data_IF_595519547041
#
_entry.id   IF_595519547041
#
_cell.length_a   1.000
_cell.length_b   1.000
_cell.length_c   1.000
_cell.angle_alpha   90.00
_cell.angle_beta   90.00
_cell.angle_gamma   90.00
#
_symmetry.space_group_name_H-M   'P 1'
#
loop_
_entity.id
_entity.type
_entity.pdbx_description
1 polymer ?
#
# COMPACT_ATOMS: atom_id res chain seq x y z
N UNK A 1 -13.09 11.71 -0.86
CA UNK A 1 -12.10 10.82 0.13
C UNK A 1 -10.26 11.74 0.19
N UNK A 2 -10.09 11.38 1.21
CA UNK A 2 -8.43 12.42 1.13
C UNK A 2 -7.55 11.37 1.79
N UNK A 3 -6.21 11.33 1.37
CA UNK A 3 -5.32 10.76 1.58
C UNK A 3 -4.18 11.24 2.22
N UNK A 4 -4.04 11.47 3.27
CA UNK A 4 -3.14 12.36 4.42
C UNK A 4 -1.82 11.64 5.08
N UNK A 5 -0.70 12.27 4.28
CA UNK A 5 0.57 11.93 4.38
C UNK A 5 0.76 11.66 6.17
N UNK A 6 0.96 10.94 6.90
CA UNK A 6 1.13 10.58 8.45
C UNK A 6 2.16 9.64 8.91
N UNK A 7 3.57 9.19 8.15
CA UNK A 7 4.49 8.68 8.44
C UNK A 7 5.19 9.13 9.51
N UNK A 8 5.16 10.83 9.65
CA UNK A 8 6.08 10.96 11.11
C UNK A 8 5.35 10.69 12.37
N UNK A 9 3.92 10.13 12.72
CA UNK A 9 3.64 9.42 13.40
C UNK A 9 3.60 8.16 13.40
N UNK A 10 4.08 7.64 12.46
CA UNK A 10 4.64 5.57 12.81
C UNK A 10 6.40 5.67 12.61
N UNK A 11 7.08 6.46 13.08
CA UNK A 11 8.47 6.20 13.19
C UNK A 11 8.80 5.20 13.39
N UNK A 12 9.07 4.51 14.52
CA UNK A 12 9.33 3.24 14.95
C UNK A 12 9.15 2.23 13.86
N UNK A 13 7.54 1.73 12.96
CA UNK A 13 7.18 1.15 12.06
C UNK A 13 8.07 1.03 11.12
N UNK A 14 8.13 2.34 10.37
CA UNK A 14 9.10 3.04 9.50
C UNK A 14 10.14 2.47 9.61
N UNK A 15 10.88 2.80 10.47
CA UNK A 15 12.34 2.40 10.81
C UNK A 15 12.56 0.74 10.67
N UNK A 16 11.59 -0.10 11.42
CA UNK A 16 11.53 -1.62 11.65
C UNK A 16 11.26 -2.03 10.19
N UNK A 17 10.55 -1.14 9.02
CA UNK A 17 10.22 -2.26 7.85
C UNK A 17 11.51 -1.75 7.13
N UNK A 18 12.27 -0.09 7.29
CA UNK A 18 13.52 -0.31 6.63
C UNK A 18 14.68 -0.95 6.84
N UNK A 19 14.46 -1.49 8.50
CA UNK A 19 15.85 -2.21 9.34
C UNK A 19 15.60 -3.82 8.31
N UNK A 20 14.19 -4.06 8.23
CA UNK A 20 14.08 -5.70 8.71
C UNK A 20 13.65 -6.17 7.02
N UNK A 21 13.38 -5.54 6.27
CA UNK A 21 12.35 -5.84 5.26
C UNK A 21 13.65 -5.31 3.78
N UNK A 22 13.27 -6.05 2.35
CA UNK A 22 14.02 -5.11 1.65
C UNK A 22 13.23 -3.90 1.12
N UNK A 23 12.16 -3.32 1.56
CA UNK A 23 11.86 -2.06 1.29
C UNK A 23 12.90 -0.83 1.63
N UNK A 24 13.00 0.05 0.15
CA UNK A 24 13.78 0.95 0.35
C UNK A 24 12.72 2.34 0.68
N UNK A 25 11.53 2.06 0.41
CA UNK A 25 10.65 3.17 0.69
C UNK A 25 9.21 2.77 2.07
N UNK A 26 9.45 3.40 2.71
CA UNK A 26 8.18 3.39 3.68
C UNK A 26 7.05 4.81 3.64
N UNK A 27 5.71 4.63 3.34
CA UNK A 27 5.04 5.56 4.06
C UNK A 27 3.54 5.12 4.18
N UNK A 28 2.93 5.85 5.19
CA UNK A 28 2.14 5.64 6.14
C UNK A 28 0.76 7.08 6.07
N UNK A 29 -0.18 6.38 5.67
CA UNK A 29 -1.54 7.24 5.21
C UNK A 29 -2.64 7.10 5.58
N UNK A 30 -3.54 8.08 6.20
CA UNK A 30 -4.66 7.97 6.86
C UNK A 30 -5.35 8.08 5.68
N UNK A 31 -6.54 7.67 5.55
CA UNK A 31 -7.86 7.63 4.83
C UNK A 31 -9.16 7.76 5.92
N UNK A 32 -9.66 8.64 6.86
CA UNK A 32 -10.20 8.84 7.58
C UNK A 32 -10.07 7.64 8.78
N UNK A 33 -10.91 6.59 8.93
CA UNK A 33 -10.22 5.30 9.97
C UNK A 33 -9.78 4.74 9.49
N UNK A 34 -9.33 4.57 8.30
CA UNK A 34 -8.73 3.83 7.29
C UNK A 34 -6.73 3.78 7.25
N UNK A 35 -6.32 3.16 7.61
CA UNK A 35 -4.62 3.15 7.80
C UNK A 35 -4.28 2.74 6.71
N UNK A 36 -3.54 3.24 5.65
CA UNK A 36 -2.49 3.05 4.43
C UNK A 36 -1.31 2.81 4.79
N UNK A 37 -0.49 1.57 4.54
CA UNK A 37 0.92 1.49 4.70
C UNK A 37 1.49 1.30 3.17
N UNK A 38 2.40 1.99 2.33
CA UNK A 38 2.54 1.87 1.39
C UNK A 38 3.84 0.89 1.91
N UNK A 39 4.59 0.30 0.88
CA UNK A 39 6.23 0.39 1.02
C UNK A 39 6.68 -0.56 -0.72
N UNK A 40 7.51 -0.04 -0.99
CA UNK A 40 8.19 -0.44 -2.08
C UNK A 40 10.06 -0.87 -2.30
N UNK A 41 10.08 -1.71 -2.65
CA UNK A 41 11.35 -2.26 -2.90
C UNK A 41 11.56 -2.12 -4.50
N UNK A 42 12.98 -3.08 -4.90
CA UNK A 42 13.34 -2.99 -6.41
C UNK A 42 12.54 -3.64 -7.42
N UNK A 43 11.93 -4.99 -6.24
CA UNK A 43 11.02 -5.97 -7.23
C UNK A 43 9.30 -5.26 -7.61
N UNK A 44 8.89 -4.96 -6.13
CA UNK A 44 7.73 -4.70 -5.71
C UNK A 44 7.31 -3.49 -4.94
N UNK A 45 5.92 -3.08 -5.17
CA UNK A 45 5.54 -1.99 -4.16
C UNK A 45 4.68 -2.94 -3.69
N UNK A 46 4.25 -2.70 -2.08
CA UNK A 46 3.04 -3.27 -1.66
C UNK A 46 2.07 -2.32 -1.08
N UNK A 47 1.13 -2.25 -0.80
CA UNK A 47 -0.17 -1.54 -0.65
C UNK A 47 -1.28 -2.10 0.59
N UNK A 48 -0.67 -2.18 1.74
CA UNK A 48 -1.74 -2.78 3.05
C UNK A 48 -2.68 -1.82 3.27
N UNK A 49 -3.59 -1.89 3.38
CA UNK A 49 -4.81 -0.82 3.94
C UNK A 49 -5.79 -1.97 5.07
N UNK A 50 -6.09 -1.13 6.16
CA UNK A 50 -6.17 -1.70 7.53
C UNK A 50 -7.48 -0.59 7.96
N UNK A 51 -8.42 -1.30 8.16
CA UNK A 51 -9.80 -0.71 9.05
C UNK A 51 -9.84 -1.47 10.27
N UNK A 52 -9.72 -1.00 11.36
CA UNK A 52 -10.13 -1.84 12.79
C UNK A 52 -11.61 -2.08 13.08
N UNK A 53 -12.56 -1.09 12.48
CA UNK A 53 -13.46 -0.98 12.81
C UNK A 53 -14.83 -1.67 11.64
N UNK A 54 -14.57 -1.90 10.55
CA UNK A 54 -15.29 -2.35 9.45
C UNK A 54 -14.64 -2.80 8.32
N UNK A 55 -15.25 -3.70 7.59
CA UNK A 55 -14.32 -3.63 6.24
C UNK A 55 -13.85 -2.57 5.20
N UNK A 56 -13.21 -3.23 4.64
CA UNK A 56 -12.39 -1.95 3.59
C UNK A 56 -13.82 -1.85 2.20
N UNK A 57 -13.70 -0.72 2.34
CA UNK A 57 -14.78 -0.54 1.03
C UNK A 57 -13.79 -0.57 -0.54
N UNK A 58 -14.28 -1.46 -0.99
CA UNK A 58 -14.21 -0.96 -2.76
C UNK A 58 -13.68 -0.23 -3.36
N UNK A 59 -14.41 0.99 -3.19
CA UNK A 59 -13.71 2.41 -3.39
C UNK A 59 -12.62 2.88 -3.00
N UNK A 60 -12.52 2.21 -1.25
CA UNK A 60 -10.96 2.90 -0.78
C UNK A 60 -9.95 2.67 -1.58
N UNK A 61 -10.23 0.90 -2.09
CA UNK A 61 -8.97 0.16 -2.50
C UNK A 61 -8.41 0.93 -3.70
N UNK A 62 -9.82 1.22 -4.82
CA UNK A 62 -9.55 2.27 -6.05
C UNK A 62 -8.47 3.19 -5.85
N UNK A 63 -9.57 3.91 -4.87
CA UNK A 63 -8.68 5.21 -4.93
C UNK A 63 -7.34 5.55 -4.14
N UNK A 64 -6.81 4.47 -3.40
CA UNK A 64 -5.84 4.15 -3.00
C UNK A 64 -4.60 3.45 -3.77
N UNK A 65 -5.48 2.80 -5.01
CA UNK A 65 -4.24 2.05 -6.03
C UNK A 65 -4.24 3.47 -6.92
N UNK A 66 -5.64 4.13 -7.23
CA UNK A 66 -5.32 5.34 -8.17
C UNK A 66 -3.99 6.19 -7.87
N UNK A 67 -4.24 6.66 -6.85
CA UNK A 67 -3.35 7.80 -5.93
C UNK A 67 -1.49 7.37 -5.21
N UNK A 68 -1.56 6.50 -5.37
CA UNK A 68 -0.52 5.79 -4.67
C UNK A 68 0.68 5.59 -6.03
N UNK A 69 -0.67 4.51 -6.91
CA UNK A 69 0.36 3.78 -8.34
C UNK A 69 0.01 4.10 -9.67
N UNK A 70 -1.15 4.83 -9.84
CA UNK A 70 -1.95 5.67 -10.81
C UNK A 70 -2.05 4.01 -11.59
N UNK A 71 -2.87 2.88 -10.98
CA UNK A 71 -3.53 1.66 -11.47
C UNK A 71 -5.14 1.84 -10.92
N UNK A 72 -5.33 0.76 -11.63
CA UNK A 72 -6.78 0.73 -11.05
C UNK A 72 -7.10 -0.91 -10.44
N UNK A 73 -7.66 -1.40 -9.82
CA UNK A 73 -8.25 -2.52 -9.73
C UNK A 73 -7.99 -4.29 -10.82
N UNK A 74 -8.41 -3.43 -11.69
CA UNK A 74 -9.10 -4.29 -12.95
C UNK A 74 -7.47 -4.14 -13.51
N UNK A 75 -6.15 -3.99 -12.82
CA UNK A 75 -5.14 -4.01 -13.92
C UNK A 75 -4.54 -5.62 -13.59
N UNK A 76 -4.32 -6.36 -14.50
CA UNK A 76 -4.33 -7.60 -15.14
C UNK A 76 -3.01 -8.20 -13.88
N UNK A 77 -1.88 -7.36 -13.85
CA UNK A 77 -0.52 -7.75 -12.75
C UNK A 77 -0.73 -7.76 -11.56
N UNK A 78 -1.62 -7.19 -10.88
CA UNK A 78 -1.83 -6.89 -9.47
C UNK A 78 -2.01 -7.97 -9.08
N UNK A 79 -1.87 -8.47 -7.53
CA UNK A 79 -2.33 -9.34 -6.80
C UNK A 79 -3.12 -8.50 -5.70
N UNK A 80 -4.31 -9.25 -5.67
CA UNK A 80 -5.13 -8.25 -4.07
C UNK A 80 -5.97 -9.64 -3.44
N UNK A 81 -5.47 -9.37 -2.16
CA UNK A 81 -5.61 -10.13 -0.90
C UNK A 81 -6.87 -9.37 -0.35
N UNK A 82 -7.95 -9.76 0.32
CA UNK A 82 -8.88 -9.20 0.51
C UNK A 82 -9.98 -9.82 1.29
N UNK A 83 -9.37 -9.96 3.16
CA UNK A 83 -9.48 -10.36 4.44
C UNK A 83 -11.12 -9.76 4.89
N UNK A 84 -11.24 -8.56 4.62
CA UNK A 84 -12.22 -7.63 5.15
C UNK A 84 -11.85 -6.47 5.39
N UNK A 85 -11.56 -6.44 6.40
CA UNK A 85 -10.49 -5.61 7.62
C UNK A 85 -8.98 -5.13 7.16
N UNK A 86 -8.87 -6.16 6.31
CA UNK A 86 -7.35 -6.16 5.86
C UNK A 86 -7.38 -6.35 4.28
N UNK A 87 -6.85 -5.12 3.52
CA UNK A 87 -6.45 -5.41 2.18
C UNK A 87 -5.20 -5.24 1.96
N UNK A 88 -4.67 -6.42 1.39
CA UNK A 88 -2.85 -6.65 0.34
C UNK A 88 -3.15 -6.16 -0.89
N UNK A 89 -2.35 -5.32 -1.73
CA UNK A 89 -1.99 -5.38 -2.26
C UNK A 89 -0.95 -5.40 -3.26
N UNK A 90 -0.22 -6.18 -3.62
CA UNK A 90 1.04 -6.63 -4.39
C UNK A 90 1.01 -6.12 -6.36
N UNK A 91 1.97 -5.27 -6.10
CA UNK A 91 2.33 -4.40 -7.52
C UNK A 91 3.79 -4.66 -8.02
N UNK A 92 3.81 -5.77 -9.03
CA UNK A 92 5.06 -6.14 -9.07
C UNK A 92 5.46 -4.78 -10.38
N UNK A 93 6.97 -4.73 -9.97
CA UNK A 93 7.86 -3.40 -10.64
C UNK A 93 8.73 -4.42 -12.33
N UNK A 94 7.72 -4.11 -13.00
CA UNK A 94 8.34 -4.61 -14.55
C UNK A 94 9.75 -4.81 -14.11
N UNK A 95 10.56 -5.68 -14.26
CA UNK A 95 11.82 -5.61 -14.16
C UNK A 95 12.33 -5.43 -15.52
N UNK A 96 13.63 -4.10 -15.80
CA UNK A 96 14.22 -3.49 -17.23
C UNK A 96 14.87 -5.24 -17.14
N UNK A 97 14.28 -6.21 -18.09
CA UNK A 97 15.77 -6.76 -19.06
C UNK A 97 15.89 -6.17 -19.82
N UNK A 98 16.83 -5.43 -19.23
CA UNK A 98 18.03 -4.32 -20.18
C UNK A 98 19.19 -5.97 -20.36
N UNK A 99 18.74 -6.59 -21.97
CA UNK A 99 19.03 -6.85 -23.02
C UNK A 99 18.38 -7.72 -24.08
#
# INVERSE_FOLDING_TARGET
>A
MRLVNITNSYKRLVAQQLATTAADYVKVYSLGKTTVLYTRSSKSSEILIENKVRNVQQNEIDFVLEKLANRTASSDDLTILNDGQLVEITIPTPSLTSA
#
